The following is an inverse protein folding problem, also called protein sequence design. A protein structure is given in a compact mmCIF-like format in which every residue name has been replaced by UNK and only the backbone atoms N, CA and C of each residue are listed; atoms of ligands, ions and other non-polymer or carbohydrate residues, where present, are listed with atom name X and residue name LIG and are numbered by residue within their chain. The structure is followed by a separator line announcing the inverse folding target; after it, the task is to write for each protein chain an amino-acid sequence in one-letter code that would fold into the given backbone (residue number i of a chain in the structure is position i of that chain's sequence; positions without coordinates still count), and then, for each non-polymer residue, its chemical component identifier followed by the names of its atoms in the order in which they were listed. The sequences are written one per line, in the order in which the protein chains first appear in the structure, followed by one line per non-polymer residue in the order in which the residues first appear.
data_IF_678960213478
#
_entry.id   IF_678960213478
#
_cell.length_a   1.000
_cell.length_b   1.000
_cell.length_c   1.000
_cell.angle_alpha   90.00
_cell.angle_beta   90.00
_cell.angle_gamma   90.00
#
_symmetry.space_group_name_H-M   'P 1'
#
loop_
_entity.id
_entity.type
_entity.pdbx_description
1 polymer ?
#
# COMPACT_ATOMS: atom_id res chain seq x y z
N UNK A 1 13.39 16.32 -28.66
CA UNK A 1 12.21 17.01 -28.21
C UNK A 1 11.03 15.95 -29.23
N UNK A 2 9.75 16.11 -28.60
CA UNK A 2 8.85 15.79 -29.61
C UNK A 2 7.61 16.85 -29.67
N UNK A 3 6.84 17.13 -30.77
CA UNK A 3 5.62 17.98 -30.81
C UNK A 3 4.66 17.50 -31.28
N UNK A 4 3.32 18.11 -31.54
CA UNK A 4 2.34 17.64 -32.01
C UNK A 4 2.01 18.59 -33.16
N UNK A 5 1.29 17.81 -34.53
CA UNK A 5 1.12 18.12 -35.74
C UNK A 5 1.17 19.96 -35.69
N UNK A 6 0.50 20.33 -34.80
CA UNK A 6 -0.15 21.70 -34.84
C UNK A 6 0.87 22.37 -33.83
N UNK A 7 2.18 21.90 -33.18
CA UNK A 7 3.17 22.53 -33.16
C UNK A 7 2.91 22.86 -31.32
N UNK A 8 1.50 22.77 -30.87
CA UNK A 8 1.21 23.14 -29.46
C UNK A 8 1.18 23.15 -28.44
N UNK A 9 1.77 20.99 -28.75
CA UNK A 9 1.85 20.31 -27.60
C UNK A 9 3.62 19.57 -27.33
N UNK A 10 4.13 20.04 -26.73
CA UNK A 10 5.67 19.35 -26.93
C UNK A 10 6.06 18.95 -25.37
N UNK A 11 7.24 18.09 -25.71
CA UNK A 11 8.13 17.93 -24.58
C UNK A 11 9.81 17.56 -25.18
N UNK A 12 10.39 17.86 -23.90
CA UNK A 12 12.26 17.45 -24.01
C UNK A 12 12.09 15.93 -24.73
N UNK A 13 13.78 15.73 -24.48
CA UNK A 13 13.98 14.38 -24.49
C UNK A 13 13.86 13.67 -23.30
N UNK A 14 14.08 14.15 -22.08
CA UNK A 14 13.81 13.77 -20.67
C UNK A 14 12.36 13.36 -20.76
N UNK A 15 11.68 14.14 -20.95
CA UNK A 15 10.11 14.10 -20.87
C UNK A 15 9.55 12.91 -21.39
N UNK A 16 9.97 12.87 -22.96
CA UNK A 16 10.16 12.04 -24.30
C UNK A 16 10.60 10.35 -23.62
N UNK A 17 11.60 10.57 -22.53
CA UNK A 17 12.34 9.16 -21.73
C UNK A 17 11.43 8.98 -20.55
N UNK A 18 11.02 9.82 -20.27
CA UNK A 18 9.96 9.11 -18.84
C UNK A 18 8.46 8.89 -19.79
N UNK A 19 7.81 9.42 -20.27
CA UNK A 19 7.08 9.19 -20.76
C UNK A 19 6.67 7.52 -21.17
N UNK A 20 7.87 7.47 -21.99
CA UNK A 20 8.51 5.92 -22.45
C UNK A 20 8.11 4.96 -20.95
N UNK A 21 9.01 5.47 -20.45
CA UNK A 21 9.38 4.51 -18.97
C UNK A 21 7.80 4.50 -17.90
N UNK A 22 6.97 5.49 -17.91
CA UNK A 22 5.79 5.35 -18.18
C UNK A 22 4.96 4.41 -18.37
N UNK A 23 5.03 4.64 -19.75
CA UNK A 23 4.25 3.37 -20.30
C UNK A 23 4.65 2.12 -20.32
N UNK A 24 6.37 1.78 -19.76
CA UNK A 24 6.45 0.53 -19.64
C UNK A 24 5.59 -0.07 -18.19
N UNK A 25 5.41 0.81 -17.48
CA UNK A 25 4.64 0.22 -15.80
C UNK A 25 3.28 -0.04 -16.40
N UNK A 26 2.47 0.83 -17.30
CA UNK A 26 1.02 0.36 -17.85
C UNK A 26 1.08 -0.90 -18.36
N UNK A 27 2.14 -0.82 -19.35
CA UNK A 27 2.49 -2.04 -19.97
C UNK A 27 2.27 -3.64 -19.04
N UNK A 28 2.82 -3.27 -17.89
CA UNK A 28 2.76 -4.86 -17.21
C UNK A 28 2.29 -4.73 -16.58
N UNK A 29 1.14 -3.68 -16.09
CA UNK A 29 -0.24 -4.17 -15.49
C UNK A 29 -1.55 -4.40 -16.61
N UNK A 30 -0.98 -3.64 -18.05
CA UNK A 30 -2.28 -4.54 -18.76
C UNK A 30 -1.51 -4.97 -20.30
N UNK A 31 -0.88 -5.71 -20.46
CA UNK A 31 0.04 -5.81 -21.41
C UNK A 31 -0.90 -6.02 -22.79
N UNK A 32 -2.12 -5.70 -22.99
CA UNK A 32 -2.49 -5.50 -24.25
C UNK A 32 -2.92 -3.58 -24.27
N UNK A 33 -2.66 -3.10 -23.69
CA UNK A 33 -2.48 -1.54 -23.30
C UNK A 33 -1.64 -0.99 -24.98
N UNK A 34 -2.80 -0.16 -25.48
CA UNK A 34 -2.24 0.67 -26.63
C UNK A 34 -1.32 1.51 -26.28
N UNK A 35 -0.38 1.61 -27.42
CA UNK A 35 1.22 3.14 -27.61
C UNK A 35 -0.50 4.43 -27.26
N UNK A 36 0.14 5.27 -25.79
CA UNK A 36 -0.63 6.42 -26.23
C UNK A 36 -0.01 7.27 -27.16
N UNK A 37 -0.45 8.52 -27.17
CA UNK A 37 0.07 9.69 -27.83
C UNK A 37 1.37 10.62 -27.24
N UNK A 38 2.35 9.95 -27.88
CA UNK A 38 3.48 10.27 -27.09
C UNK A 38 3.98 11.19 -26.44
N UNK A 39 3.49 12.31 -27.77
CA UNK A 39 3.35 14.20 -27.55
C UNK A 39 2.79 14.56 -26.39
N UNK A 40 1.66 14.09 -26.39
CA UNK A 40 0.70 14.46 -24.94
C UNK A 40 0.93 14.29 -23.52
N UNK A 41 1.97 12.99 -23.87
CA UNK A 41 2.87 12.42 -22.60
C UNK A 41 3.97 13.17 -22.06
N UNK A 42 4.53 13.52 -23.34
CA UNK A 42 6.06 13.94 -23.13
C UNK A 42 5.37 16.00 -22.55
N UNK A 43 4.23 16.03 -22.98
CA UNK A 43 3.61 17.64 -23.21
C UNK A 43 3.33 17.30 -20.90
N UNK A 44 2.57 16.34 -20.59
CA UNK A 44 2.16 16.50 -19.02
C UNK A 44 2.71 15.92 -18.09
N UNK A 45 4.25 15.26 -18.70
CA UNK A 45 5.31 15.48 -18.45
C UNK A 45 6.03 16.93 -18.00
N UNK A 46 6.51 17.69 -18.96
CA UNK A 46 6.86 18.82 -18.84
C UNK A 46 5.89 19.57 -18.87
N UNK A 47 4.64 19.72 -18.55
CA UNK A 47 3.68 20.64 -17.67
C UNK A 47 4.43 20.22 -16.05
N UNK A 48 4.33 19.39 -15.55
CA UNK A 48 4.51 18.48 -14.34
C UNK A 48 6.05 19.50 -13.98
N UNK A 49 6.54 19.36 -14.66
CA UNK A 49 8.13 19.54 -14.72
C UNK A 49 8.43 21.18 -14.64
N UNK A 50 7.73 22.19 -15.75
CA UNK A 50 7.87 23.46 -15.61
C UNK A 50 7.38 24.37 -15.03
N UNK A 51 5.79 23.59 -15.14
CA UNK A 51 4.94 24.64 -14.41
C UNK A 51 4.81 24.11 -12.72
N UNK A 52 4.70 22.72 -12.80
CA UNK A 52 4.38 22.45 -10.65
C UNK A 52 5.78 21.97 -10.28
N UNK A 53 6.59 22.21 -10.79
CA UNK A 53 8.04 22.53 -10.09
C UNK A 53 8.37 20.78 -9.64
N UNK A 54 7.85 19.80 -10.46
CA UNK A 54 8.59 18.26 -9.98
C UNK A 54 9.35 17.91 -10.81
N UNK A 55 10.18 17.02 -10.46
CA UNK A 55 11.53 16.33 -11.11
C UNK A 55 10.98 14.88 -11.30
N UNK A 56 11.70 14.86 -12.89
CA UNK A 56 11.44 13.16 -13.48
C UNK A 56 11.74 12.10 -12.59
N UNK A 57 12.42 12.04 -11.05
CA UNK A 57 12.58 11.19 -10.32
C UNK A 57 11.23 11.10 -9.88
N UNK A 58 10.79 12.81 -9.33
CA UNK A 58 9.40 12.55 -8.44
C UNK A 58 8.41 11.92 -9.31
N UNK A 59 8.23 12.45 -10.06
CA UNK A 59 7.06 11.60 -11.09
C UNK A 59 7.65 10.39 -11.30
N UNK A 60 8.57 9.70 -11.69
CA UNK A 60 8.28 8.55 -11.89
C UNK A 60 8.80 7.87 -10.42
N UNK A 61 9.16 7.95 -9.30
CA UNK A 61 8.67 7.41 -7.92
C UNK A 61 7.30 7.56 -7.77
N UNK A 62 7.14 8.31 -7.74
CA UNK A 62 5.28 8.70 -7.60
C UNK A 62 4.32 7.68 -8.50
N UNK A 63 4.33 7.56 -9.72
CA UNK A 63 3.61 6.67 -10.19
C UNK A 63 4.09 5.00 -10.45
N UNK A 64 5.35 4.86 -10.13
CA UNK A 64 5.56 3.25 -9.46
C UNK A 64 5.07 3.12 -8.14
N UNK A 65 4.79 3.81 -7.04
CA UNK A 65 4.04 3.61 -6.30
C UNK A 65 2.64 3.87 -6.19
N UNK A 66 2.04 4.35 -7.17
CA UNK A 66 0.75 4.59 -7.58
C UNK A 66 0.15 3.46 -8.39
N UNK A 67 0.85 2.81 -8.77
CA UNK A 67 1.29 1.62 -9.68
C UNK A 67 1.07 0.12 -9.11
N UNK A 68 1.32 0.57 -7.92
CA UNK A 68 2.25 -0.82 -7.20
C UNK A 68 0.97 -0.98 -5.57
N UNK A 69 0.25 0.54 -5.78
CA UNK A 69 -0.97 0.74 -4.62
C UNK A 69 -2.46 0.09 -4.77
N UNK A 70 -2.86 -0.47 -4.17
CA UNK A 70 -4.44 -1.61 -4.27
C UNK A 70 -5.25 -1.20 -4.68
N UNK A 71 -5.16 0.76 -4.67
CA UNK A 71 -6.85 1.42 -5.02
C UNK A 71 -6.34 2.04 -6.25
N UNK A 72 -4.75 2.32 -5.76
CA UNK A 72 -4.03 3.29 -7.30
C UNK A 72 -3.65 3.07 -9.02
N UNK A 73 -3.57 1.54 -8.72
CA UNK A 73 -2.80 1.09 -9.92
C UNK A 73 -3.71 0.96 -11.01
N UNK A 74 -5.04 0.93 -10.81
CA UNK A 74 -6.41 1.23 -11.56
C UNK A 74 -6.62 2.24 -12.28
N UNK A 75 -6.38 3.37 -10.88
CA UNK A 75 -7.07 4.78 -11.53
C UNK A 75 -5.62 6.25 -12.45
N UNK A 76 -4.32 5.47 -11.85
CA UNK A 76 -3.25 5.94 -12.40
C UNK A 76 -2.17 5.25 -13.34
N UNK A 77 -2.85 5.53 -14.80
CA UNK A 77 -2.13 4.89 -15.90
C UNK A 77 -1.97 5.88 -16.60
N UNK A 78 -1.81 6.95 -16.71
CA UNK A 78 -0.93 8.03 -17.61
C UNK A 78 -0.74 9.59 -16.59
N UNK A 79 0.51 10.24 -17.36
CA UNK A 79 0.65 11.27 -16.84
C UNK A 79 -0.39 12.37 -16.82
N UNK A 80 -1.30 12.60 -16.87
CA UNK A 80 -2.35 13.01 -17.11
C UNK A 80 -3.04 12.99 -15.62
N UNK A 81 -3.26 11.77 -15.28
CA UNK A 81 -4.19 11.60 -14.34
C UNK A 81 -3.03 11.41 -13.22
N UNK A 82 -1.98 11.13 -13.18
CA UNK A 82 -0.95 11.19 -12.02
C UNK A 82 -1.15 12.78 -11.71
N UNK A 83 -0.56 13.91 -12.64
CA UNK A 83 -0.70 15.04 -12.47
C UNK A 83 -1.71 15.49 -11.45
N UNK A 84 -3.23 15.24 -12.11
CA UNK A 84 -4.69 15.49 -11.58
C UNK A 84 -4.40 15.50 -10.07
N UNK A 85 -3.64 14.50 -9.40
CA UNK A 85 -4.13 13.68 -8.02
C UNK A 85 -2.41 13.83 -7.23
N UNK A 86 -1.33 14.28 -7.91
CA UNK A 86 -0.33 14.28 -7.90
C UNK A 86 -0.25 14.43 -6.07
N UNK A 87 -0.57 15.43 -5.69
CA UNK A 87 -1.08 15.96 -4.13
C UNK A 87 -1.42 15.15 -3.22
N UNK A 88 -2.52 14.69 -3.64
CA UNK A 88 -3.44 13.56 -2.84
C UNK A 88 -2.38 11.99 -2.99
N UNK A 89 -1.62 11.77 -3.84
CA UNK A 89 -0.65 10.29 -3.92
C UNK A 89 0.47 11.03 -3.22
N UNK A 90 1.18 12.03 -3.00
CA UNK A 90 2.06 12.42 -2.08
C UNK A 90 1.50 11.92 -0.72
N UNK A 91 0.50 12.28 0.14
CA UNK A 91 -0.04 12.25 1.86
C UNK A 91 -0.40 11.14 1.70
N UNK A 92 -0.83 10.08 0.50
CA UNK A 92 -1.08 8.46 0.34
C UNK A 92 0.24 8.01 0.87
N UNK A 93 1.07 8.26 0.03
CA UNK A 93 2.36 7.39 -0.29
C UNK A 93 3.45 7.60 0.81
N UNK A 94 2.91 8.68 1.57
CA UNK A 94 3.77 9.10 3.35
C UNK A 94 2.90 7.81 4.03
N UNK A 95 1.73 7.63 3.89
CA UNK A 95 1.33 6.40 5.23
C UNK A 95 2.48 5.70 5.31
N UNK A 96 2.39 4.61 6.46
CA UNK A 96 2.93 3.30 6.76
C UNK A 96 1.98 2.65 5.65
N UNK A 97 2.88 1.83 4.48
CA UNK A 97 1.78 0.59 4.24
C UNK A 97 1.04 0.17 5.10
N UNK A 98 -0.14 -0.35 5.24
CA UNK A 98 -1.09 -0.89 5.51
C UNK A 98 -0.12 -2.14 6.52
N UNK A 99 0.16 -2.70 7.30
CA UNK A 99 0.53 -4.17 7.57
C UNK A 99 0.26 -5.19 7.20
N UNK A 100 1.58 -6.23 6.87
CA UNK A 100 0.30 -7.40 6.02
C UNK A 100 -0.70 -7.81 6.81
N UNK A 101 -1.74 -7.99 6.20
CA UNK A 101 -2.91 -8.63 6.89
C UNK A 101 -2.62 -9.82 7.39
N UNK A 102 -1.98 -10.11 8.39
CA UNK A 102 -1.63 -11.30 8.71
C UNK A 102 -3.38 -12.48 8.94
N UNK A 103 -3.64 -12.98 7.86
CA UNK A 103 -4.84 -13.69 7.95
C UNK A 103 -4.93 -14.14 9.15
N UNK A 104 -5.61 -13.64 10.43
CA UNK A 104 -5.55 -14.28 11.62
C UNK A 104 -7.11 -15.28 11.08
N UNK A 105 -7.14 -16.33 11.81
CA UNK A 105 -8.22 -17.44 11.80
C UNK A 105 -9.38 -16.85 13.45
N UNK A 106 -10.51 -15.87 12.70
CA UNK A 106 -11.31 -15.47 14.02
C UNK A 106 -11.71 -16.63 14.89
N UNK A 107 -11.74 -17.83 14.18
CA UNK A 107 -12.85 -19.15 15.27
C UNK A 107 -11.35 -19.20 15.82
N UNK A 108 -10.17 -19.54 15.76
CA UNK A 108 -9.02 -19.93 16.49
C UNK A 108 -8.94 -18.96 17.36
N UNK A 109 -8.93 -17.82 17.01
CA UNK A 109 -8.73 -16.47 18.04
C UNK A 109 -10.34 -16.32 19.09
N UNK A 110 -10.73 -16.70 18.84
CA UNK A 110 -12.31 -16.54 19.80
C UNK A 110 -12.48 -17.53 20.46
N UNK A 111 -12.52 -18.70 19.97
CA UNK A 111 -12.45 -20.06 20.90
C UNK A 111 -11.29 -19.96 21.59
N UNK A 112 -10.04 -19.31 21.71
CA UNK A 112 -8.83 -18.87 22.46
C UNK A 112 -8.86 -17.99 23.11
N UNK A 113 -9.23 -17.13 23.13
CA UNK A 113 -9.91 -15.88 24.23
C UNK A 113 -10.80 -16.81 25.19
N UNK A 114 -11.54 -17.53 24.80
CA UNK A 114 -12.67 -18.34 26.11
C UNK A 114 -12.15 -19.01 27.13
N UNK A 115 -11.13 -19.87 26.13
CA UNK A 115 -10.33 -21.03 26.65
C UNK A 115 -9.37 -20.27 27.90
N UNK A 116 -8.37 -19.80 27.13
CA UNK A 116 -7.28 -19.01 28.14
C UNK A 116 -7.96 -18.17 29.02
N UNK A 117 -8.19 -17.02 28.56
CA UNK A 117 -8.88 -15.42 29.73
C UNK A 117 -10.05 -15.96 30.49
N UNK A 118 -11.52 -16.91 29.56
CA UNK A 118 -12.75 -17.06 30.73
C UNK A 118 -12.47 -18.48 31.31
N UNK A 119 -11.64 -19.83 30.79
CA UNK A 119 -11.94 -20.67 31.63
C UNK A 119 -10.43 -21.15 31.92
N UNK A 120 -9.09 -20.35 31.91
CA UNK A 120 -7.93 -20.57 32.32
C UNK A 120 -7.31 -22.01 31.73
N UNK A 121 -7.73 -22.16 30.82
CA UNK A 121 -6.87 -23.39 29.71
C UNK A 121 -5.50 -23.74 29.50
N UNK A 122 -5.02 -24.37 29.80
CA UNK A 122 -3.60 -24.15 28.48
C UNK A 122 -3.46 -23.61 27.67
N UNK A 123 -2.08 -23.11 27.10
CA UNK A 123 -2.43 -22.60 25.60
C UNK A 123 -1.65 -24.11 24.69
N UNK A 124 -2.32 -24.51 23.35
CA UNK A 124 -2.13 -25.38 22.62
C UNK A 124 -1.26 -24.88 21.80
N UNK A 125 -0.68 -23.87 21.05
CA UNK A 125 0.15 -23.68 20.19
C UNK A 125 0.76 -22.72 20.52
N UNK A 126 1.84 -22.14 19.62
CA UNK A 126 3.11 -20.94 19.65
C UNK A 126 2.45 -20.10 20.23
N UNK A 127 1.14 -19.70 19.19
CA UNK A 127 0.24 -18.22 19.25
C UNK A 127 -0.29 -18.07 20.29
N UNK A 128 -0.85 -19.01 21.11
CA UNK A 128 -1.57 -18.68 22.25
C UNK A 128 -0.71 -18.94 23.37
N UNK A 129 0.86 -19.02 23.47
CA UNK A 129 1.60 -19.08 24.85
C UNK A 129 1.95 -17.90 24.63
N UNK A 130 2.06 -17.03 23.62
CA UNK A 130 2.61 -15.71 23.04
C UNK A 130 1.65 -14.83 23.53
N UNK A 131 -0.01 -15.15 22.88
CA UNK A 131 -1.12 -13.94 23.47
C UNK A 131 -1.40 -14.22 24.50
N UNK A 132 -1.23 -15.29 25.47
CA UNK A 132 -1.28 -15.35 27.24
C UNK A 132 0.06 -14.46 28.14
N UNK A 133 0.97 -14.68 27.11
CA UNK A 133 2.02 -13.51 27.95
C UNK A 133 1.58 -12.34 27.76
N UNK A 134 1.30 -12.03 26.28
CA UNK A 134 0.79 -10.09 26.05
C UNK A 134 -0.28 -9.80 26.98
N UNK A 135 -1.14 -10.98 27.16
CA UNK A 135 -2.49 -10.75 27.92
C UNK A 135 -2.45 -10.51 29.46
N UNK A 136 -0.87 -10.95 29.90
CA UNK A 136 -0.63 -11.06 31.44
C UNK A 136 -0.22 -9.10 31.54
N UNK A 137 0.51 -8.85 30.83
CA UNK A 137 0.55 -7.29 31.14
C UNK A 137 -0.64 -6.43 30.56
N UNK A 138 -1.16 -6.91 30.18
CA UNK A 138 -2.40 -5.45 29.60
C UNK A 138 -3.92 -6.13 30.91
N UNK A 139 -3.81 -7.08 31.39
CA UNK A 139 -4.75 -7.23 32.67
C UNK A 139 -5.87 -7.04 32.24
N UNK A 140 -6.41 -8.09 30.92
CA UNK A 140 -7.15 -8.43 30.02
C UNK A 140 -8.49 -9.18 31.22
N UNK A 141 -8.12 -10.21 31.74
CA UNK A 141 -8.93 -10.07 32.94
C UNK A 141 -9.78 -9.81 33.65
N UNK A 142 -9.30 -8.57 33.88
CA UNK A 142 -9.78 -7.56 35.15
C UNK A 142 -10.63 -6.77 34.26
N UNK A 143 -11.15 -6.49 32.63
CA UNK A 143 -11.51 -6.39 31.77
C UNK A 143 -13.27 -6.87 31.81
N UNK A 144 -14.35 -6.16 31.22
CA UNK A 144 -15.50 -6.37 30.94
C UNK A 144 -15.74 -8.05 29.39
N UNK A 145 -16.29 -8.69 29.45
CA UNK A 145 -15.72 -9.57 27.99
C UNK A 145 -15.97 -8.92 26.88
N UNK A 146 -16.55 -7.88 26.75
CA UNK A 146 -16.51 -6.88 25.13
C UNK A 146 -15.34 -6.44 25.26
N UNK A 147 -14.65 -5.76 26.39
CA UNK A 147 -13.54 -5.07 25.96
C UNK A 147 -12.60 -5.66 25.95
N UNK A 148 -12.92 -6.55 26.87
CA UNK A 148 -11.20 -8.24 27.02
C UNK A 148 -11.11 -8.95 25.35
N UNK A 149 -12.55 -9.05 24.22
CA UNK A 149 -12.15 -9.47 23.29
C UNK A 149 -11.99 -8.25 22.32
N UNK A 150 -11.93 -7.36 22.32
CA UNK A 150 -11.30 -6.00 21.22
C UNK A 150 -10.26 -5.71 22.13
N UNK A 151 -9.04 -6.06 23.36
CA UNK A 151 -8.12 -6.39 23.44
C UNK A 151 -6.78 -7.69 22.99
N UNK A 152 -8.66 -8.67 23.25
CA UNK A 152 -7.43 -9.42 22.56
C UNK A 152 -7.53 -10.07 21.08
N UNK A 153 -8.34 -9.27 20.53
CA UNK A 153 -8.05 -8.98 18.62
C UNK A 153 -6.81 -8.66 18.53
N UNK A 154 -6.17 -7.29 19.22
CA UNK A 154 -4.46 -6.76 18.75
C UNK A 154 -3.61 -7.48 19.40
N UNK A 155 -4.12 -8.14 20.32
CA UNK A 155 -3.25 -9.29 21.50
C UNK A 155 -2.74 -10.39 20.27
N UNK A 156 -3.63 -11.00 19.72
CA UNK A 156 -3.33 -12.41 18.60
C UNK A 156 -3.20 -11.65 17.67
N UNK A 157 -2.97 -11.05 16.86
CA UNK A 157 -2.57 -10.26 15.98
C UNK A 157 -1.43 -10.16 15.94
N UNK A 158 -0.21 -9.54 17.45
CA UNK A 158 0.89 -9.22 17.71
C UNK A 158 1.24 -10.57 18.07
N UNK A 159 0.72 -11.60 18.62
CA UNK A 159 1.43 -12.97 18.65
C UNK A 159 1.49 -13.75 17.31
N UNK A 160 0.41 -13.59 16.57
CA UNK A 160 0.53 -14.17 15.29
C UNK A 160 1.84 -13.45 14.59
N UNK A 161 2.51 -12.28 14.37
CA UNK A 161 3.33 -11.99 13.75
C UNK A 161 4.53 -11.98 14.56
N UNK A 162 4.52 -12.03 15.91
CA UNK A 162 6.15 -12.68 16.60
C UNK A 162 6.11 -14.59 16.52
N UNK A 163 5.25 -14.81 16.19
CA UNK A 163 5.40 -16.38 15.88
C UNK A 163 5.91 -16.62 14.73
N UNK A 164 5.88 -15.76 13.43
CA UNK A 164 6.09 -15.96 12.27
C UNK A 164 7.79 -15.52 12.38
N UNK A 165 8.46 -14.63 12.61
CA UNK A 165 9.67 -14.19 13.40
C UNK A 165 10.61 -15.38 13.91
N UNK A 166 10.19 -15.69 14.64
CA UNK A 166 10.62 -16.99 15.35
C UNK A 166 11.26 -18.44 14.56
N UNK A 167 10.25 -18.36 13.56
CA UNK A 167 10.29 -19.61 12.60
C UNK A 167 11.18 -19.34 11.10
N UNK A 168 12.14 -18.26 10.89
CA UNK A 168 13.17 -17.61 9.93
C UNK A 168 14.42 -18.25 10.65
#
# INVERSE_FOLDING_TARGET
MIYSPNGQKWGDEGDLKTAKWMFGRVKKLNPSALEPTWYDWANDIRLMRQIDGRTHEQICGLFDWANKDSFWHQNILSPRKLRKHFDELIVRSQKPKDEPKVQVDTVERDSAFSRLIGSRSKPQNRIEEIALELAGKTGIRRMSEFSGRQAWNSIWKQATEMSQEVQQ
#
